data_IF_958525749450
#
_entry.id   IF_958525749450
#
_cell.length_a   1.000
_cell.length_b   1.000
_cell.length_c   1.000
_cell.angle_alpha   90.00
_cell.angle_beta   90.00
_cell.angle_gamma   90.00
#
_symmetry.space_group_name_H-M   'P 1'
#
loop_
_entity.id
_entity.type
_entity.pdbx_description
1 polymer ?
#
# COMPACT_ATOMS: atom_id res chain seq x y z
N UNK A 1 20.77 0.44 10.04
CA UNK A 1 20.30 -0.15 8.87
C UNK A 1 18.89 -0.15 8.28
N UNK A 2 18.74 -0.35 6.96
CA UNK A 2 17.54 -0.27 6.56
C UNK A 2 16.36 -0.61 7.27
N UNK A 3 15.06 -0.05 7.15
CA UNK A 3 13.98 -0.73 7.97
C UNK A 3 13.54 -2.08 7.42
N UNK A 4 12.69 -2.85 7.86
CA UNK A 4 12.30 -3.92 6.73
C UNK A 4 10.65 -3.27 6.50
N UNK A 5 10.42 -3.92 5.41
CA UNK A 5 9.41 -3.41 3.87
C UNK A 5 8.00 -3.23 5.14
N UNK A 6 7.52 -4.17 5.82
CA UNK A 6 6.60 -3.80 6.74
C UNK A 6 6.35 -2.78 7.38
N UNK A 7 7.72 -2.07 7.85
CA UNK A 7 7.94 -0.97 8.97
C UNK A 7 7.73 0.31 8.11
N UNK A 8 7.69 0.68 7.42
CA UNK A 8 6.99 1.49 6.23
C UNK A 8 5.69 1.93 6.73
N UNK A 9 4.59 0.80 7.28
CA UNK A 9 3.21 1.30 7.32
C UNK A 9 3.45 1.29 9.04
N UNK A 10 4.29 0.40 9.71
CA UNK A 10 4.07 0.33 11.36
C UNK A 10 4.73 1.45 11.54
N UNK A 11 5.74 1.56 11.27
CA UNK A 11 6.76 3.05 12.05
C UNK A 11 5.99 4.10 11.25
N UNK A 12 5.12 4.49 10.77
CA UNK A 12 4.49 5.61 10.47
C UNK A 12 5.66 6.49 9.41
N UNK A 13 6.36 5.73 8.47
CA UNK A 13 6.94 5.98 7.97
C UNK A 13 6.39 7.05 6.39
N UNK A 14 5.46 6.37 5.89
CA UNK A 14 5.05 6.76 4.83
C UNK A 14 3.75 7.64 5.43
N UNK A 15 3.56 7.99 6.40
CA UNK A 15 2.59 9.14 7.02
C UNK A 15 3.35 10.49 7.13
N UNK A 16 4.30 10.09 7.54
CA UNK A 16 4.97 10.89 7.74
C UNK A 16 6.09 11.46 6.45
N UNK A 17 5.94 10.96 5.64
CA UNK A 17 6.23 11.67 4.26
C UNK A 17 5.17 12.03 3.18
N UNK A 18 4.34 11.79 4.35
CA UNK A 18 3.07 12.71 2.76
C UNK A 18 1.91 11.85 2.53
N UNK A 19 1.83 10.38 2.94
CA UNK A 19 0.77 9.77 2.47
C UNK A 19 -0.15 9.01 3.27
N UNK A 20 -1.33 9.02 2.42
CA UNK A 20 -2.37 8.92 3.51
C UNK A 20 -3.17 7.07 3.18
N UNK A 21 -3.23 6.47 4.22
CA UNK A 21 -3.93 5.03 4.16
C UNK A 21 -5.45 5.00 3.28
N UNK A 22 -5.56 4.51 2.06
CA UNK A 22 -6.58 4.32 1.39
C UNK A 22 -6.71 2.99 1.57
N UNK A 23 -8.37 2.76 1.06
CA UNK A 23 -9.03 1.44 1.07
C UNK A 23 -7.99 0.74 0.29
N UNK A 24 -7.80 -0.66 0.79
CA UNK A 24 -7.56 -1.34 -0.37
C UNK A 24 -8.07 -1.80 -1.74
N UNK A 25 -9.27 -1.79 -2.13
CA UNK A 25 -10.14 -1.76 -2.44
C UNK A 25 -10.47 -0.81 -3.67
N UNK A 26 -9.48 0.63 -3.34
CA UNK A 26 -9.38 1.79 -4.49
C UNK A 26 -8.47 1.10 -5.45
N UNK A 27 -9.43 1.87 -6.60
CA UNK A 27 -8.43 1.94 -8.21
C UNK A 27 -7.14 2.41 -7.92
N UNK A 28 -5.96 1.26 -8.02
CA UNK A 28 -4.49 1.84 -8.14
C UNK A 28 -4.53 2.47 -9.39
N UNK A 29 -3.29 3.88 -8.38
CA UNK A 29 -2.98 4.77 -9.91
C UNK A 29 -1.64 5.11 -9.44
N UNK A 30 -0.41 5.92 -9.93
CA UNK A 30 0.41 6.04 -10.00
C UNK A 30 1.09 6.68 -8.88
N UNK A 31 2.16 5.75 -8.43
CA UNK A 31 2.91 6.09 -6.97
C UNK A 31 2.46 5.81 -5.77
N UNK A 32 0.98 4.74 -6.05
CA UNK A 32 0.18 4.30 -4.97
C UNK A 32 1.05 3.30 -4.21
N UNK A 33 1.35 3.02 -3.51
CA UNK A 33 2.15 2.23 -2.32
C UNK A 33 1.78 1.05 -1.73
N UNK A 34 2.00 -0.47 -1.94
CA UNK A 34 0.81 -1.72 -1.14
C UNK A 34 2.24 -1.35 -0.44
N UNK A 35 2.15 -2.33 0.87
CA UNK A 35 2.84 -2.60 2.43
C UNK A 35 2.36 -3.87 2.72
N UNK A 36 2.92 -4.77 2.37
CA UNK A 36 2.31 -6.37 3.03
C UNK A 36 2.99 -6.36 4.60
N UNK A 37 2.39 -6.77 5.44
CA UNK A 37 2.75 -7.39 6.93
C UNK A 37 3.90 -8.52 6.64
N UNK A 38 4.38 -8.23 7.09
CA UNK A 38 5.21 -9.40 7.80
C UNK A 38 4.43 -10.97 8.16
N UNK A 39 5.15 -12.03 7.66
CA UNK A 39 4.38 -13.15 8.09
C UNK A 39 5.46 -14.72 8.40
N UNK A 40 5.30 -15.61 8.34
CA UNK A 40 6.34 -16.28 8.93
C UNK A 40 6.84 -16.99 7.91
N UNK A 41 6.70 -16.74 6.79
CA UNK A 41 7.26 -17.18 5.33
C UNK A 41 8.09 -16.03 4.78
N UNK A 42 7.34 -14.91 5.27
CA UNK A 42 8.08 -13.48 4.67
C UNK A 42 8.59 -12.42 5.71
N UNK A 43 9.27 -12.99 6.93
CA UNK A 43 9.35 -11.67 7.73
C UNK A 43 9.79 -10.60 7.83
N UNK A 44 10.04 -10.05 6.73
CA UNK A 44 10.19 -8.51 6.42
C UNK A 44 9.17 -8.60 5.87
N UNK A 45 8.18 -8.61 5.82
CA UNK A 45 7.14 -7.90 4.82
C UNK A 45 7.46 -8.00 3.44
N UNK A 46 6.53 -6.76 2.29
CA UNK A 46 7.10 -6.79 0.93
C UNK A 46 6.55 -5.31 0.93
N UNK A 47 6.73 -4.17 0.32
CA UNK A 47 7.02 -3.14 -0.37
C UNK A 47 6.84 -3.06 -1.55
N UNK A 48 5.51 -2.21 -2.31
CA UNK A 48 5.53 -2.41 -4.27
C UNK A 48 5.22 -0.89 -4.30
N UNK A 49 5.47 -0.52 -5.54
CA UNK A 49 4.53 0.82 -5.71
C UNK A 49 4.10 0.52 -7.37
N UNK A 50 3.08 1.15 -7.94
CA UNK A 50 2.67 1.15 -8.63
C UNK A 50 2.65 2.10 -10.10
N UNK A 51 3.23 1.70 -10.99
CA UNK A 51 3.49 2.64 -12.26
C UNK A 51 2.42 2.76 -13.27
N UNK A 52 1.56 2.77 -12.92
CA UNK A 52 0.72 3.02 -13.78
C UNK A 52 0.35 1.94 -15.13
N UNK A 53 1.03 0.35 -14.47
CA UNK A 53 0.82 -0.95 -15.68
C UNK A 53 1.01 -2.07 -14.81
N UNK A 54 1.98 -1.83 -13.53
CA UNK A 54 2.22 -2.80 -12.91
C UNK A 54 3.67 -2.34 -11.95
N UNK A 55 3.03 -2.97 -10.61
CA UNK A 55 3.68 -3.38 -9.62
C UNK A 55 5.48 -3.38 -9.58
N UNK A 56 6.39 -2.80 -9.07
CA UNK A 56 7.44 -2.49 -8.74
C UNK A 56 7.81 -3.06 -6.93
N UNK A 57 8.63 -3.65 -7.37
CA UNK A 57 9.78 -4.04 -5.96
C UNK A 57 10.98 -4.02 -6.48
N UNK A 58 11.60 -5.40 -5.81
CA UNK A 58 13.00 -5.83 -6.57
C UNK A 58 12.50 -6.32 -7.60
N UNK A 59 11.56 -6.73 -8.35
CA UNK A 59 11.02 -7.17 -9.87
C UNK A 59 9.51 -6.68 -9.73
N UNK A 60 8.95 -6.68 -11.31
CA UNK A 60 8.15 -6.66 -11.79
C UNK A 60 7.02 -7.22 -11.71
N UNK A 61 5.91 -7.24 -11.28
CA UNK A 61 4.94 -7.62 -11.45
C UNK A 61 3.24 -7.43 -11.94
N UNK A 62 2.89 -8.21 -12.29
CA UNK A 62 1.41 -7.21 -13.04
C UNK A 62 0.48 -7.59 -12.14
N UNK A 63 0.16 -8.52 -10.93
CA UNK A 63 -0.49 -8.14 -10.13
C UNK A 63 -0.23 -8.05 -8.72
N UNK A 64 -1.43 -7.73 -8.09
CA UNK A 64 -1.03 -7.17 -6.68
C UNK A 64 -0.33 -7.67 -5.83
N UNK A 65 -0.81 -9.21 -5.84
CA UNK A 65 -0.17 -10.37 -4.59
C UNK A 65 1.36 -10.29 -5.38
N UNK A 66 2.20 -10.20 -4.49
CA UNK A 66 3.45 -10.98 -5.05
C UNK A 66 4.18 -12.14 -4.82
N UNK A 67 3.25 -13.01 -4.32
CA UNK A 67 2.93 -14.90 -3.93
C UNK A 67 1.83 -14.92 -3.81
N UNK A 68 1.60 -16.46 -3.50
CA UNK A 68 0.06 -17.19 -3.54
C UNK A 68 -0.15 -16.91 -2.35
N UNK A 69 -1.56 -16.88 -1.74
CA UNK A 69 -1.99 -17.11 -0.61
C UNK A 69 -2.66 -15.92 0.01
N UNK A 70 -3.30 -15.77 0.93
CA UNK A 70 -4.22 -14.73 1.46
C UNK A 70 -2.97 -13.41 2.25
N UNK A 71 -2.59 -12.70 2.33
CA UNK A 71 -1.39 -11.98 3.08
C UNK A 71 -2.08 -10.60 3.72
N UNK A 72 -2.37 -10.15 4.86
CA UNK A 72 -2.60 -8.35 5.32
C UNK A 72 -1.79 -7.62 4.73
N UNK A 73 -2.21 -6.68 4.01
CA UNK A 73 -1.90 -5.54 3.25
C UNK A 73 -2.52 -3.89 3.57
N UNK A 74 -1.60 -3.26 3.91
CA UNK A 74 -2.30 -2.01 3.50
C UNK A 74 -1.82 -1.32 2.17
N UNK A 75 -3.01 -0.34 1.55
CA UNK A 75 -2.53 0.85 0.87
C UNK A 75 -2.67 2.10 0.86
N UNK A 76 -1.06 3.00 0.37
CA UNK A 76 -0.83 4.12 0.45
C UNK A 76 -0.99 5.18 -0.61
N UNK A 77 -1.29 6.57 -0.21
CA UNK A 77 -1.62 7.24 -1.57
C UNK A 77 -0.96 9.14 -1.29
N UNK A 78 -0.19 9.26 -2.16
CA UNK A 78 0.35 10.64 -1.48
C UNK A 78 -0.50 11.32 -1.48
N UNK A 79 -0.84 12.20 -0.27
CA UNK A 79 -2.18 12.65 0.29
C UNK A 79 -2.59 13.82 -1.26
N UNK A 80 -1.89 14.98 -1.37
CA UNK A 80 -2.00 15.68 -2.44
C UNK A 80 -2.90 14.87 -4.25
N UNK A 81 -2.96 13.66 -4.08
CA UNK A 81 -3.46 12.89 -4.90
C UNK A 81 -4.98 11.92 -4.64
N UNK A 82 -5.31 12.47 -3.15
CA UNK A 82 -6.53 12.26 -2.57
C UNK A 82 -7.40 13.02 -2.62
N UNK A 83 -8.19 12.81 -3.69
CA UNK A 83 -9.24 13.77 -3.73
C UNK A 83 -10.63 13.59 -2.81
N UNK A 84 -11.80 14.32 -3.18
CA UNK A 84 -12.77 14.61 -2.31
C UNK A 84 -13.69 13.09 -2.65
N UNK A 85 -13.64 12.55 -3.64
CA UNK A 85 -14.22 11.47 -4.61
C UNK A 85 -13.49 10.32 -3.64
N UNK A 86 -12.40 10.15 -3.58
CA UNK A 86 -11.50 9.09 -2.71
C UNK A 86 -11.83 9.35 -1.27
N UNK A 87 -11.93 10.44 -0.39
CA UNK A 87 -12.43 10.78 0.68
C UNK A 87 -13.45 10.18 1.24
N UNK A 88 -14.49 10.79 0.31
CA UNK A 88 -16.10 10.44 0.75
C UNK A 88 -15.89 8.96 0.64
N UNK A 89 -15.24 7.99 -0.19
CA UNK A 89 -15.44 6.45 -0.59
C UNK A 89 -15.30 5.69 0.80
N UNK A 90 -14.00 6.33 1.52
CA UNK A 90 -13.65 5.82 2.44
C UNK A 90 -14.31 6.14 4.06
N UNK A 91 -15.02 7.75 3.74
CA UNK A 91 -15.84 8.21 4.56
C UNK A 91 -16.79 7.02 4.69
N UNK A 92 -17.85 6.94 3.84
CA UNK A 92 -19.16 6.14 3.74
C UNK A 92 -18.57 4.65 4.14
N UNK A 93 -17.74 4.00 3.71
CA UNK A 93 -17.33 2.93 3.81
C UNK A 93 -16.99 2.35 5.37
N UNK A 94 -16.41 3.67 6.44
CA UNK A 94 -15.99 3.46 7.88
C UNK A 94 -17.83 4.02 8.24
N UNK A 95 -18.65 4.62 8.00
CA UNK A 95 -20.03 4.47 8.56
C UNK A 95 -21.26 4.13 8.18
N UNK A 96 -21.14 3.17 7.13
CA UNK A 96 -21.82 2.27 6.87
C UNK A 96 -21.69 1.04 7.13
#
# INVERSE_FOLDING_TARGET
>A
PNPSAYQYASRGTLAQAGFAKISNNTQPQVGDVVVYDRSSKHPHGHIQIFDGNDWISDFRQSSISPYSGVYSYTTWRDSKYVDDASNRGIYLAMVD
#
